data_IF_699369995888
#
_entry.id   IF_699369995888
#
_cell.length_a   1.000
_cell.length_b   1.000
_cell.length_c   1.000
_cell.angle_alpha   90.00
_cell.angle_beta   90.00
_cell.angle_gamma   90.00
#
_symmetry.space_group_name_H-M   'P 1'
#
loop_
_entity.id
_entity.type
_entity.pdbx_description
1 polymer ?
#
# COMPACT_ATOMS: atom_id res chain seq x y z
N UNK A 1 71.08 -28.30 1.92
CA UNK A 1 69.95 -27.63 2.56
C UNK A 1 69.68 -26.16 1.47
N UNK A 2 68.13 -27.08 1.28
CA UNK A 2 67.64 -25.89 -0.09
C UNK A 2 66.19 -25.12 0.60
N UNK A 3 66.17 -23.61 0.68
CA UNK A 3 65.13 -23.53 1.70
C UNK A 3 64.12 -23.29 0.20
N UNK A 4 62.20 -23.46 1.09
CA UNK A 4 60.66 -23.58 0.58
C UNK A 4 60.87 -22.15 0.29
N UNK A 5 60.50 -21.93 -0.64
CA UNK A 5 60.15 -21.04 -1.10
C UNK A 5 58.03 -20.94 -0.94
N UNK A 6 57.45 -20.15 -0.33
CA UNK A 6 56.30 -20.33 -0.06
C UNK A 6 55.90 -19.01 -1.11
N UNK A 7 54.45 -20.07 -1.70
CA UNK A 7 53.84 -18.98 -2.52
C UNK A 7 52.47 -18.63 -1.99
N UNK A 8 52.57 -17.32 -1.64
CA UNK A 8 51.51 -17.18 -1.03
C UNK A 8 50.31 -16.25 -2.64
N UNK A 9 49.33 -17.35 -2.64
CA UNK A 9 48.32 -17.14 -3.86
C UNK A 9 47.49 -16.03 -2.81
N UNK A 10 46.93 -14.66 -3.09
CA UNK A 10 46.37 -13.87 -2.94
C UNK A 10 45.06 -13.75 -4.09
N UNK A 11 43.86 -14.76 -3.41
CA UNK A 11 42.47 -14.71 -3.70
C UNK A 11 42.07 -13.53 -3.57
N UNK A 12 41.92 -12.87 -4.74
CA UNK A 12 41.06 -11.52 -4.86
C UNK A 12 39.48 -12.19 -4.94
N UNK A 13 38.60 -11.45 -4.19
CA UNK A 13 37.54 -11.85 -4.44
C UNK A 13 36.88 -10.32 -4.70
N UNK A 14 37.01 -10.39 -6.28
CA UNK A 14 35.80 -9.73 -6.45
C UNK A 14 34.25 -9.39 -6.27
N UNK A 15 34.14 -8.43 -5.22
CA UNK A 15 32.38 -8.55 -4.86
C UNK A 15 31.85 -7.55 -5.79
N UNK A 16 31.05 -8.53 -6.53
CA UNK A 16 30.06 -7.44 -7.95
C UNK A 16 28.92 -6.63 -6.88
N UNK A 17 29.11 -5.57 -6.86
CA UNK A 17 28.02 -5.03 -6.65
C UNK A 17 26.96 -4.36 -7.13
N UNK A 18 25.96 -5.80 -7.46
CA UNK A 18 24.58 -5.93 -8.34
C UNK A 18 24.22 -4.34 -7.69
N UNK A 19 23.80 -3.70 -8.46
CA UNK A 19 23.10 -2.72 -8.37
C UNK A 19 22.03 -2.55 -8.48
N UNK A 20 20.71 -2.42 -7.41
CA UNK A 20 19.87 -3.04 -7.82
C UNK A 20 19.19 -1.77 -8.74
N UNK A 21 17.77 -1.97 -9.44
CA UNK A 21 17.65 -0.58 -10.63
C UNK A 21 16.75 -0.49 -9.72
N UNK A 22 17.41 1.35 -9.32
CA UNK A 22 16.51 2.78 -8.89
C UNK A 22 15.43 2.61 -9.85
N UNK A 23 14.19 2.41 -9.67
CA UNK A 23 12.89 2.76 -9.86
C UNK A 23 13.17 4.57 -9.95
N UNK A 24 12.87 4.78 -11.39
CA UNK A 24 13.26 6.13 -11.24
C UNK A 24 11.41 6.70 -10.64
N UNK A 25 11.57 7.56 -9.20
CA UNK A 25 10.18 8.34 -8.77
C UNK A 25 9.75 8.87 -10.29
N UNK A 26 8.39 8.33 -10.78
CA UNK A 26 7.70 9.70 -11.73
C UNK A 26 7.65 10.86 -11.08
N UNK A 27 8.29 12.12 -11.60
CA UNK A 27 8.05 13.50 -11.32
C UNK A 27 7.02 14.50 -11.46
N UNK A 28 6.03 13.61 -11.87
CA UNK A 28 4.61 14.06 -11.11
C UNK A 28 3.99 13.55 -10.06
N UNK A 29 3.46 14.91 -9.77
CA UNK A 29 2.79 14.77 -8.19
C UNK A 29 1.35 13.67 -8.58
N UNK A 30 1.58 12.83 -7.18
CA UNK A 30 0.51 11.97 -7.24
C UNK A 30 -0.80 12.76 -6.87
N UNK A 31 -1.49 12.51 -8.02
CA UNK A 31 -3.35 13.00 -7.87
C UNK A 31 -4.04 11.72 -7.84
N UNK A 32 -4.78 11.50 -6.77
CA UNK A 32 -5.45 10.17 -6.09
C UNK A 32 -6.37 10.08 -7.17
N UNK A 33 -7.03 11.09 -7.55
CA UNK A 33 -8.37 10.56 -8.68
C UNK A 33 -7.71 10.15 -9.69
N UNK A 34 -6.51 10.88 -10.40
CA UNK A 34 -5.87 10.24 -11.58
C UNK A 34 -5.61 8.67 -11.82
N UNK A 35 -5.44 8.36 -10.58
CA UNK A 35 -4.70 7.23 -10.35
C UNK A 35 -6.19 5.90 -10.15
N UNK A 36 -6.51 6.50 -9.79
CA UNK A 36 -7.74 5.41 -8.73
C UNK A 36 -8.98 5.41 -9.91
N UNK A 37 -8.99 6.26 -10.73
CA UNK A 37 -10.08 6.26 -12.07
C UNK A 37 -9.67 5.28 -12.73
N UNK A 38 -11.05 4.48 -12.91
CA UNK A 38 -10.98 2.95 -13.91
C UNK A 38 -11.11 1.79 -13.17
N UNK A 39 -10.38 0.71 -13.49
CA UNK A 39 -10.46 -0.30 -13.16
C UNK A 39 -9.35 -0.63 -12.92
N UNK A 40 -9.33 -1.22 -11.55
CA UNK A 40 -7.64 -1.88 -10.56
C UNK A 40 -7.49 -3.14 -10.08
N UNK A 41 -6.48 -3.63 -9.91
CA UNK A 41 -6.46 -4.96 -9.34
C UNK A 41 -5.04 -4.47 -7.97
N UNK A 42 -5.42 -5.24 -7.00
CA UNK A 42 -4.98 -5.35 -6.26
C UNK A 42 -4.25 -6.67 -5.49
N UNK A 43 -3.15 -7.02 -4.88
CA UNK A 43 -2.96 -8.19 -4.70
C UNK A 43 -2.38 -7.84 -3.33
N UNK A 44 -2.20 -9.02 -1.82
CA UNK A 44 -1.42 -8.29 -0.70
C UNK A 44 -2.04 -9.22 0.68
N UNK A 45 -1.76 -8.73 1.58
CA UNK A 45 -1.74 -9.33 2.17
C UNK A 45 -2.03 -8.81 3.93
N UNK A 46 -2.74 -9.38 4.74
CA UNK A 46 -2.52 -9.02 6.26
C UNK A 46 -1.88 -9.72 6.93
N UNK A 47 -1.37 -9.59 7.95
CA UNK A 47 -0.45 -9.97 9.06
C UNK A 47 -1.06 -9.56 10.55
N UNK A 48 -1.36 -10.75 11.15
CA UNK A 48 -1.07 -10.31 12.44
C UNK A 48 -0.32 -10.15 13.25
N UNK A 49 0.16 -9.14 13.96
CA UNK A 49 1.18 -8.96 14.85
C UNK A 49 2.10 -9.01 15.81
N UNK A 50 0.58 -10.16 16.80
CA UNK A 50 0.45 -11.10 18.01
C UNK A 50 0.85 -12.65 17.58
N UNK A 51 0.25 -13.35 16.50
CA UNK A 51 0.36 -15.00 16.51
C UNK A 51 1.22 -14.74 15.25
N UNK A 52 2.04 -13.79 14.55
CA UNK A 52 2.27 -13.99 12.88
C UNK A 52 1.32 -14.30 11.70
N UNK A 53 0.00 -15.06 12.37
CA UNK A 53 -0.81 -15.31 11.55
C UNK A 53 -0.93 -14.25 9.76
N UNK A 54 -1.56 -14.77 9.12
CA UNK A 54 -1.59 -14.02 7.70
C UNK A 54 -3.14 -14.47 6.88
N UNK A 55 -3.74 -13.83 6.28
CA UNK A 55 -4.58 -13.80 5.28
C UNK A 55 -4.29 -13.40 3.94
N UNK A 56 -4.24 -13.93 2.84
CA UNK A 56 -3.87 -12.79 1.80
C UNK A 56 -5.34 -12.39 0.80
N UNK A 57 -5.47 -10.98 0.46
CA UNK A 57 -7.07 -11.16 -0.21
C UNK A 57 -6.17 -10.47 -2.18
N UNK A 58 -6.92 -11.01 -2.68
CA UNK A 58 -7.12 -10.19 -3.93
C UNK A 58 -8.41 -9.17 -4.04
N UNK A 59 -8.21 -8.39 -4.43
CA UNK A 59 -9.04 -7.08 -4.64
C UNK A 59 -9.28 -6.40 -6.40
N UNK A 60 -10.84 -6.07 -6.56
CA UNK A 60 -11.12 -5.64 -7.45
C UNK A 60 -11.62 -4.52 -7.84
N UNK A 61 -11.04 -3.87 -8.04
CA UNK A 61 -11.88 -2.00 -8.05
C UNK A 61 -12.14 -1.42 -8.98
N UNK A 62 -12.63 -0.36 -8.46
CA UNK A 62 -13.26 0.51 -9.75
C UNK A 62 -13.48 1.86 -9.35
N UNK A 63 -12.40 2.97 -9.82
CA UNK A 63 -12.80 4.20 -8.97
C UNK A 63 -13.68 5.13 -10.98
N UNK A 64 -14.93 6.21 -9.95
CA UNK A 64 -15.42 6.87 -10.75
C UNK A 64 -15.28 8.55 -10.47
N UNK A 65 -14.63 9.42 -10.88
CA UNK A 65 -14.68 10.86 -10.86
C UNK A 65 -15.77 11.74 -11.30
N UNK A 66 -16.79 12.41 -10.61
CA UNK A 66 -17.20 13.36 -10.95
C UNK A 66 -17.27 14.71 -11.10
N UNK A 67 -15.67 14.87 -11.19
CA UNK A 67 -15.74 16.21 -11.20
C UNK A 67 -15.14 17.06 -9.20
N UNK A 68 -15.69 16.39 -8.22
CA UNK A 68 -15.74 16.64 -6.73
C UNK A 68 -15.14 15.86 -6.16
N UNK A 69 -15.80 14.23 -6.24
CA UNK A 69 -15.59 13.11 -5.78
C UNK A 69 -15.02 12.05 -6.73
N UNK A 70 -13.88 11.30 -5.80
CA UNK A 70 -14.04 9.61 -6.28
C UNK A 70 -14.72 8.99 -5.44
N UNK A 71 -15.63 7.50 -5.96
CA UNK A 71 -15.76 6.90 -5.61
C UNK A 71 -15.00 5.46 -6.08
N UNK A 72 -14.64 5.13 -5.33
CA UNK A 72 -14.02 3.80 -5.64
C UNK A 72 -14.25 2.29 -4.49
N UNK A 73 -14.74 1.53 -5.51
CA UNK A 73 -15.52 0.36 -5.17
C UNK A 73 -14.09 -1.05 -5.25
N UNK A 74 -14.45 -1.66 -3.99
CA UNK A 74 -13.48 -2.77 -3.90
C UNK A 74 -13.87 -3.97 -3.71
N UNK A 75 -13.98 -4.91 -4.28
CA UNK A 75 -14.58 -6.14 -4.30
C UNK A 75 -13.70 -7.03 -3.95
N UNK A 76 -13.55 -7.93 -2.26
CA UNK A 76 -12.62 -8.42 -2.15
C UNK A 76 -12.83 -9.71 -2.07
N UNK A 77 -11.46 -10.99 -2.37
CA UNK A 77 -11.63 -12.21 -1.93
C UNK A 77 -10.75 -12.45 -1.20
N UNK A 78 -10.75 -13.14 -0.01
CA UNK A 78 -9.79 -13.57 0.95
C UNK A 78 -9.76 -15.01 0.59
N UNK A 79 -8.54 -15.65 1.07
CA UNK A 79 -7.32 -16.71 0.97
C UNK A 79 -8.29 -17.72 1.51
N UNK A 80 -9.41 -17.56 2.41
CA UNK A 80 -10.35 -18.52 3.43
C UNK A 80 -11.64 -18.64 2.27
N UNK A 81 -12.13 -17.88 1.54
CA UNK A 81 -12.85 -18.02 0.57
C UNK A 81 -14.03 -16.88 0.42
N UNK A 82 -13.77 -15.72 1.92
CA UNK A 82 -14.38 -14.86 2.37
C UNK A 82 -14.41 -13.98 1.28
N UNK A 83 -15.82 -13.19 0.49
CA UNK A 83 -15.67 -12.17 0.41
C UNK A 83 -16.26 -11.12 0.84
N UNK A 84 -15.54 -9.82 0.35
CA UNK A 84 -16.17 -8.56 0.80
C UNK A 84 -16.60 -7.65 -0.07
N UNK A 85 -17.13 -6.17 0.31
CA UNK A 85 -17.35 -5.53 -0.34
C UNK A 85 -17.43 -3.84 -0.01
N UNK A 86 -16.70 -2.98 -0.41
CA UNK A 86 -16.42 -1.69 -0.07
C UNK A 86 -16.35 -0.81 -0.88
N UNK A 87 -16.48 0.93 -0.51
CA UNK A 87 -17.13 1.42 -1.34
C UNK A 87 -16.58 2.64 -0.49
N UNK A 88 -15.48 3.54 -1.03
CA UNK A 88 -14.72 4.58 -0.71
C UNK A 88 -15.53 5.86 -1.30
N UNK A 89 -15.80 6.85 -0.71
CA UNK A 89 -16.23 8.22 -1.09
C UNK A 89 -14.63 9.12 -0.42
N UNK A 90 -14.12 9.61 -2.01
CA UNK A 90 -12.96 10.33 -1.19
C UNK A 90 -13.59 11.82 -1.86
N UNK A 91 -13.60 13.04 -0.84
CA UNK A 91 -13.68 14.20 -1.96
C UNK A 91 -12.64 15.38 -1.40
N UNK A 92 -12.26 15.52 -2.22
CA UNK A 92 -11.81 16.55 -2.41
C UNK A 92 -11.54 18.12 -2.00
N UNK A 93 -10.80 18.48 -1.22
CA UNK A 93 -11.36 19.47 -0.34
C UNK A 93 -9.82 20.42 -0.82
N UNK A 94 -8.85 20.33 -1.69
CA UNK A 94 -7.73 20.96 -2.22
C UNK A 94 -6.74 20.08 -3.02
N UNK A 95 -5.60 20.46 -3.74
CA UNK A 95 -4.96 19.51 -4.47
C UNK A 95 -4.26 18.64 -3.59
N UNK A 96 -3.77 18.83 -2.66
CA UNK A 96 -3.07 17.81 -1.43
C UNK A 96 -4.02 17.49 -0.41
N UNK A 97 -5.35 17.89 -0.55
CA UNK A 97 -6.04 16.54 0.76
C UNK A 97 -7.50 16.49 0.30
N UNK A 98 -8.22 15.28 1.14
CA UNK A 98 -9.03 15.02 0.84
C UNK A 98 -9.62 14.03 1.85
N UNK A 99 -10.57 14.26 2.02
CA UNK A 99 -11.82 13.60 3.43
C UNK A 99 -12.43 12.38 2.60
N UNK A 100 -12.76 11.37 3.28
CA UNK A 100 -12.79 9.75 3.07
C UNK A 100 -14.24 9.28 3.63
N UNK A 101 -14.79 8.79 3.32
CA UNK A 101 -16.37 7.92 3.86
C UNK A 101 -16.20 6.53 3.16
N UNK A 102 -16.45 5.71 4.26
CA UNK A 102 -16.55 4.10 3.91
C UNK A 102 -17.70 3.27 4.99
N UNK A 103 -18.33 2.59 4.42
CA UNK A 103 -19.52 1.97 4.74
C UNK A 103 -19.13 1.49 6.60
N UNK A 104 -17.70 1.25 6.88
CA UNK A 104 -16.93 0.73 8.15
C UNK A 104 -16.47 1.74 8.77
N UNK A 105 -16.44 2.82 8.30
CA UNK A 105 -15.53 4.20 8.55
C UNK A 105 -16.41 4.64 9.72
N UNK A 106 -15.93 4.89 11.25
CA UNK A 106 -16.63 5.66 12.15
C UNK A 106 -17.02 6.82 11.59
N UNK A 107 -15.36 7.98 11.18
CA UNK A 107 -15.64 9.27 11.05
C UNK A 107 -14.96 9.34 10.24
N UNK A 108 -15.42 10.54 9.25
CA UNK A 108 -14.15 10.71 7.66
C UNK A 108 -13.34 10.69 8.15
N UNK A 109 -11.92 9.81 7.08
CA UNK A 109 -10.88 9.92 7.06
C UNK A 109 -10.29 10.81 7.09
N UNK A 110 -9.02 11.25 7.47
CA UNK A 110 -7.98 12.32 6.37
C UNK A 110 -6.96 11.35 5.42
N UNK A 111 -6.89 12.28 4.34
CA UNK A 111 -6.42 12.16 3.01
C UNK A 111 -5.52 12.85 2.52
N UNK A 112 -4.02 12.94 2.68
CA UNK A 112 -3.32 13.86 2.54
C UNK A 112 -2.04 13.49 1.67
N UNK A 113 -1.67 14.52 0.31
CA UNK A 113 -0.99 13.81 -0.43
C UNK A 113 0.32 14.41 -0.57
N UNK A 114 1.37 14.20 -0.39
CA UNK A 114 2.98 14.89 -0.22
C UNK A 114 3.67 14.16 -1.47
N UNK A 115 3.81 14.45 -2.51
CA UNK A 115 4.95 14.15 -3.88
C UNK A 115 4.35 13.44 -4.54
N UNK A 116 5.27 12.02 -4.06
CA UNK A 116 4.79 10.66 -4.68
C UNK A 116 4.28 9.54 -3.55
N UNK A 117 3.51 10.12 -2.46
CA UNK A 117 2.71 9.25 -1.30
C UNK A 117 1.73 9.97 -1.10
N UNK A 118 0.53 9.14 -0.53
CA UNK A 118 -0.51 9.35 -0.07
C UNK A 118 -0.82 9.14 1.17
N UNK A 119 -0.81 9.67 2.37
CA UNK A 119 -1.37 9.47 3.81
C UNK A 119 -2.80 9.40 4.19
N UNK A 120 -3.38 7.90 4.28
CA UNK A 120 -4.75 7.94 5.18
C UNK A 120 -4.50 7.14 5.96
N UNK A 121 -5.59 8.42 6.67
CA UNK A 121 -5.89 7.83 8.37
C UNK A 121 -7.49 8.01 8.62
N UNK A 122 -7.96 6.70 9.20
CA UNK A 122 -9.15 6.56 9.38
C UNK A 122 -9.48 5.29 10.81
N UNK A 123 -10.43 5.52 11.03
CA UNK A 123 -10.91 4.43 12.18
C UNK A 123 -12.38 3.56 11.70
N UNK A 124 -11.91 2.05 11.84
CA UNK A 124 -13.07 1.28 10.93
C UNK A 124 -13.30 0.54 12.16
N UNK A 125 -14.54 -0.11 11.99
CA UNK A 125 -15.27 -1.21 12.83
C UNK A 125 -14.89 -2.34 12.07
N UNK A 126 -14.27 -3.37 13.16
CA UNK A 126 -13.34 -4.92 12.69
C UNK A 126 -13.82 -5.46 13.84
N UNK A 127 -14.55 -6.73 13.20
CA UNK A 127 -14.91 -8.05 14.73
C UNK A 127 -15.36 -6.99 15.99
N UNK A 128 -16.34 -5.77 15.73
CA UNK A 128 -16.78 -5.48 17.03
C UNK A 128 -16.09 -4.26 17.64
N UNK A 129 -14.64 -4.24 16.70
CA UNK A 129 -13.74 -3.42 17.88
C UNK A 129 -13.49 -1.80 16.77
N UNK A 130 -12.91 -0.68 17.56
CA UNK A 130 -12.89 0.58 16.94
C UNK A 130 -11.13 0.34 16.29
N UNK A 131 -10.70 0.12 15.17
CA UNK A 131 -9.35 0.30 15.14
C UNK A 131 -8.96 1.08 13.96
N UNK A 132 -7.86 1.84 14.51
CA UNK A 132 -7.33 2.64 13.52
C UNK A 132 -6.09 2.52 12.54
N UNK A 133 -6.46 2.64 11.05
CA UNK A 133 -5.47 2.78 10.14
C UNK A 133 -4.62 3.68 9.48
N UNK A 134 -3.78 3.53 9.35
CA UNK A 134 -2.32 4.58 8.76
C UNK A 134 -1.69 3.80 8.13
N UNK A 135 -2.05 4.27 6.50
CA UNK A 135 -1.98 3.74 5.55
C UNK A 135 -1.03 4.36 4.49
N UNK A 136 0.08 4.35 3.97
CA UNK A 136 1.00 4.61 3.20
C UNK A 136 0.66 4.43 1.92
N UNK A 137 0.41 4.87 0.70
CA UNK A 137 0.09 4.74 -0.52
C UNK A 137 1.26 5.61 -0.99
N UNK A 138 2.24 4.72 -1.38
CA UNK A 138 3.57 5.17 -1.84
C UNK A 138 3.62 5.27 -3.44
N UNK A 139 3.96 5.66 -4.48
CA UNK A 139 4.07 5.49 -6.06
C UNK A 139 5.10 4.77 -6.27
N UNK A 140 5.41 3.43 -6.96
CA UNK A 140 6.30 2.80 -7.88
C UNK A 140 6.70 2.98 -9.12
N UNK A 141 4.99 3.93 -9.81
CA UNK A 141 5.39 3.76 -10.98
C UNK A 141 3.95 4.41 -11.79
N UNK A 142 3.56 4.68 -12.92
CA UNK A 142 2.39 5.16 -13.41
C UNK A 142 1.33 4.42 -13.13
N UNK A 143 1.61 3.32 -12.98
CA UNK A 143 0.79 2.14 -13.26
C UNK A 143 0.67 1.49 -11.96
N UNK A 144 1.38 1.56 -10.95
CA UNK A 144 1.88 1.09 -9.88
C UNK A 144 1.85 1.93 -8.42
N UNK A 145 0.88 1.14 -7.74
CA UNK A 145 1.08 1.81 -6.04
C UNK A 145 1.37 0.72 -4.49
N UNK A 146 2.21 1.03 -3.97
CA UNK A 146 2.29 0.31 -3.13
C UNK A 146 1.36 0.91 -1.96
N UNK A 147 0.78 0.28 -0.94
CA UNK A 147 -0.11 0.65 0.08
C UNK A 147 0.28 -0.84 1.52
N UNK A 148 1.15 -0.14 2.67
CA UNK A 148 1.44 -0.07 3.69
C UNK A 148 0.21 0.56 4.55
N UNK A 149 -0.17 -0.45 5.64
CA UNK A 149 -1.41 0.00 6.73
C UNK A 149 -0.37 -0.22 7.97
N UNK A 150 -0.59 0.11 8.97
CA UNK A 150 -0.36 0.22 9.98
C UNK A 150 -2.04 -0.45 11.02
N UNK A 151 -2.07 -1.37 10.80
CA UNK A 151 -3.53 -1.41 12.05
C UNK A 151 -3.52 -1.55 13.60
N UNK A 152 -3.86 -0.49 14.01
CA UNK A 152 -3.81 -0.14 15.21
C UNK A 152 -4.69 -0.57 16.42
N UNK A 153 -5.13 -1.01 17.69
CA UNK A 153 -6.00 -0.26 18.63
C UNK A 153 -5.48 0.86 19.71
N UNK A 154 -6.81 1.32 19.70
CA UNK A 154 -6.31 2.47 21.07
C UNK A 154 -5.32 3.31 20.44
N UNK A 155 -4.89 3.71 19.02
CA UNK A 155 -4.23 4.63 18.37
C UNK A 155 -2.38 4.23 18.41
N UNK A 156 -2.20 3.10 19.32
CA UNK A 156 -0.63 2.87 19.83
C UNK A 156 -0.65 1.53 20.05
N UNK A 157 -1.56 0.63 20.25
CA UNK A 157 -1.19 -1.03 20.15
C UNK A 157 -1.04 -1.54 18.43
N UNK A 158 -0.06 -1.91 18.11
CA UNK A 158 -0.29 -2.64 16.57
C UNK A 158 -0.50 -4.04 16.88
N UNK A 159 -2.02 -3.96 16.38
CA UNK A 159 -2.40 -5.69 16.24
C UNK A 159 -2.19 -6.46 14.98
N UNK A 160 -2.16 -4.94 13.69
CA UNK A 160 -1.97 -5.45 12.11
C UNK A 160 -1.43 -5.08 11.29
N UNK A 161 -0.59 -5.56 10.08
CA UNK A 161 -0.37 -4.91 9.09
C UNK A 161 -0.60 -5.21 8.06
N UNK A 162 -1.01 -4.15 7.05
CA UNK A 162 -1.75 -4.49 5.54
C UNK A 162 -0.89 -4.32 4.29
N UNK A 163 -0.04 -4.97 3.51
CA UNK A 163 0.70 -4.70 2.11
C UNK A 163 -0.18 -5.26 1.24
N UNK A 164 -0.79 -4.10 0.36
CA UNK A 164 -1.12 -4.07 -1.26
C UNK A 164 -0.30 -3.89 -1.91
N UNK A 165 0.04 -4.55 -3.44
CA UNK A 165 0.26 -3.81 -4.71
C UNK A 165 -0.93 -3.37 -5.38
N UNK A 166 -1.17 -1.96 -5.71
CA UNK A 166 -2.32 -1.96 -6.42
C UNK A 166 -1.61 -1.53 -8.02
N UNK A 167 -2.45 -2.28 -9.12
CA UNK A 167 -2.00 -1.60 -10.33
C UNK A 167 -3.24 -1.81 -11.00
N UNK A 168 -3.12 -0.81 -11.59
CA UNK A 168 -4.14 -0.35 -12.75
C UNK A 168 -4.44 -1.48 -14.23
N UNK A 169 -5.74 -1.41 -14.66
CA UNK A 169 -5.31 -2.19 -15.94
C UNK A 169 -4.96 -1.66 -16.84
N UNK A 170 -4.36 -2.18 -17.99
CA UNK A 170 -4.32 -1.47 -19.42
C UNK A 170 -5.53 -1.27 -19.98
N UNK A 171 -5.79 -0.28 -20.16
CA UNK A 171 -7.13 -0.38 -21.76
C UNK A 171 -6.65 -1.00 -22.82
#
# INVERSE_FOLDING_TARGET
MRPFAAFVAAFMVLVGSAAMPAFAASDKPFVLEKFFMGELVAEGRFTNSWTGATRDMKVQMKGKWNGVSLSLKEDFVYSDGEKDQKTWVFTKLNETTYTGTREDVVRDAEVKVYDNEIFLTYVAKVGGFDLNFKDRLARVDDMTVRNTADVLFLNFIKVGEVELTIKRKSR
#
